data_IF_422255750821
#
_entry.id   IF_422255750821
#
_cell.length_a   1.000
_cell.length_b   1.000
_cell.length_c   1.000
_cell.angle_alpha   90.00
_cell.angle_beta   90.00
_cell.angle_gamma   90.00
#
_symmetry.space_group_name_H-M   'P 1'
#
loop_
_entity.id
_entity.type
_entity.pdbx_description
1 polymer ?
#
# COMPACT_ATOMS: atom_id res chain seq x y z
N UNK A 1 -11.67 -6.10 1.86
CA UNK A 1 -10.40 -5.27 1.11
C UNK A 1 -10.69 -3.70 0.18
N UNK A 2 -10.29 -2.94 0.49
CA UNK A 2 -10.97 -1.61 -0.20
C UNK A 2 -9.32 -1.06 -0.73
N UNK A 3 -9.04 -1.59 -2.20
CA UNK A 3 -7.95 -0.60 -2.37
C UNK A 3 -7.81 0.94 -2.97
N UNK A 4 -6.69 1.67 -2.43
CA UNK A 4 -6.77 3.47 -3.12
C UNK A 4 -5.93 4.02 -4.15
N UNK A 5 -6.22 4.23 -4.78
CA UNK A 5 -4.81 4.82 -5.81
C UNK A 5 -5.16 5.94 -7.06
N UNK A 6 -4.86 6.69 -7.46
CA UNK A 6 -5.16 7.40 -8.61
C UNK A 6 -5.05 6.89 -9.82
N UNK A 7 -4.07 5.69 -10.02
CA UNK A 7 -4.01 4.89 -10.95
C UNK A 7 -4.90 4.29 -11.56
N UNK A 8 -6.10 4.54 -12.46
CA UNK A 8 -7.00 3.76 -12.93
C UNK A 8 -6.55 2.12 -13.16
N UNK A 9 -5.28 1.61 -14.06
CA UNK A 9 -4.51 0.85 -14.02
C UNK A 9 -4.26 -0.45 -12.33
N UNK A 10 -4.16 0.79 -12.02
CA UNK A 10 -3.68 0.23 -10.57
C UNK A 10 -4.71 -0.52 -10.00
N UNK A 11 -6.17 0.31 -9.97
CA UNK A 11 -7.11 0.19 -9.07
C UNK A 11 -7.92 -1.48 -9.73
N UNK A 12 -7.36 -1.69 -10.92
CA UNK A 12 -8.06 -2.50 -12.19
C UNK A 12 -7.22 -4.05 -11.70
N UNK A 13 -6.05 -3.73 -11.65
CA UNK A 13 -4.85 -4.64 -11.00
C UNK A 13 -5.11 -4.94 -9.55
N UNK A 14 -5.43 -3.90 -8.69
CA UNK A 14 -5.93 -4.15 -7.46
C UNK A 14 -6.69 -5.48 -7.30
N UNK A 15 -8.00 -5.65 -7.96
CA UNK A 15 -9.47 -6.25 -8.03
C UNK A 15 -8.31 -7.35 -8.10
N UNK A 16 -7.79 -7.70 -9.30
CA UNK A 16 -7.39 -9.15 -9.96
C UNK A 16 -5.91 -9.65 -8.57
N UNK A 17 -5.48 -9.46 -7.83
CA UNK A 17 -5.01 -9.79 -6.88
C UNK A 17 -5.88 -9.53 -5.54
N UNK A 18 -7.33 -9.48 -5.01
CA UNK A 18 -8.27 -9.76 -4.23
C UNK A 18 -8.73 -8.08 -3.18
N UNK A 19 -8.30 -6.98 -3.89
CA UNK A 19 -9.09 -6.02 -3.74
C UNK A 19 -10.90 -5.75 -4.50
N UNK A 20 -11.60 -5.88 -3.20
CA UNK A 20 -13.16 -5.79 -3.30
C UNK A 20 -14.13 -4.83 -3.64
N UNK A 21 -13.44 -3.84 -3.69
CA UNK A 21 -13.72 -2.91 -3.26
C UNK A 21 -12.75 -1.26 -3.73
N UNK A 22 -12.68 -0.80 -5.04
CA UNK A 22 -11.60 0.49 -4.91
C UNK A 22 -11.82 1.90 -5.06
N UNK A 23 -11.36 2.67 -4.39
CA UNK A 23 -11.23 4.39 -4.88
C UNK A 23 -10.51 4.80 -5.25
N UNK A 24 -10.66 6.05 -6.31
CA UNK A 24 -9.62 6.64 -7.21
C UNK A 24 -9.59 8.51 -6.77
N UNK A 25 -8.11 8.22 -6.23
CA UNK A 25 -7.85 9.27 -5.17
C UNK A 25 -8.56 10.66 -5.37
N UNK A 26 -7.82 10.78 -6.90
CA UNK A 26 -8.27 12.10 -7.30
C UNK A 26 -9.11 12.33 -7.76
N UNK A 27 -10.66 11.45 -7.67
CA UNK A 27 -12.23 11.63 -7.95
C UNK A 27 -12.93 11.94 -6.46
N UNK A 28 -11.87 11.47 -5.43
CA UNK A 28 -12.62 11.89 -4.08
C UNK A 28 -12.36 13.08 -3.39
N UNK A 29 -13.59 13.88 -3.10
CA UNK A 29 -12.82 14.90 -2.57
C UNK A 29 -12.39 14.64 -0.63
N UNK A 30 -12.81 13.76 -0.47
CA UNK A 30 -13.00 13.01 0.90
C UNK A 30 -12.57 12.12 0.79
N UNK A 31 -11.42 10.92 0.81
CA UNK A 31 -11.20 9.80 1.14
C UNK A 31 -11.49 8.85 1.98
N UNK A 32 -11.31 9.49 3.29
CA UNK A 32 -11.77 8.72 4.68
C UNK A 32 -13.08 8.66 4.65
N UNK A 33 -13.83 10.20 3.90
CA UNK A 33 -15.05 9.91 4.23
C UNK A 33 -15.64 8.65 3.42
N UNK A 34 -14.86 8.70 2.39
CA UNK A 34 -15.55 7.44 1.49
C UNK A 34 -15.23 5.99 1.60
N UNK A 35 -14.13 5.89 2.52
CA UNK A 35 -13.81 4.47 3.33
C UNK A 35 -14.87 4.16 4.26
N UNK A 36 -15.37 5.28 4.64
CA UNK A 36 -16.49 5.41 6.03
C UNK A 36 -17.74 4.54 5.66
N UNK A 37 -18.13 5.41 4.49
CA UNK A 37 -19.41 4.85 3.59
C UNK A 37 -19.39 3.27 3.20
N UNK A 38 -18.11 2.81 2.92
CA UNK A 38 -17.96 1.77 1.95
C UNK A 38 -17.58 0.33 2.85
N UNK A 39 -17.22 0.78 4.04
CA UNK A 39 -16.59 -0.07 5.19
C UNK A 39 -18.12 -0.11 6.39
N UNK A 40 -19.11 0.82 6.25
CA UNK A 40 -20.09 0.87 6.72
C UNK A 40 -19.44 1.19 8.71
N UNK A 41 -18.62 2.47 8.57
CA UNK A 41 -18.32 3.13 9.89
C UNK A 41 -16.80 2.78 9.87
N UNK A 42 -16.00 2.63 9.02
CA UNK A 42 -14.23 3.11 8.73
C UNK A 42 -13.59 1.66 8.97
N UNK A 43 -12.30 1.80 8.74
CA UNK A 43 -11.87 0.53 8.34
C UNK A 43 -10.89 -0.02 9.89
N UNK A 44 -11.20 -1.38 9.87
CA UNK A 44 -10.57 -1.79 11.17
C UNK A 44 -8.85 -2.02 11.13
N UNK A 45 -8.20 -2.20 9.68
CA UNK A 45 -7.25 -1.79 9.26
C UNK A 45 -6.63 -0.74 8.32
N UNK A 46 -5.65 -0.28 8.59
CA UNK A 46 -5.27 0.70 7.22
C UNK A 46 -3.31 1.08 7.30
N UNK A 47 -3.32 0.95 6.16
CA UNK A 47 -2.18 0.66 5.56
C UNK A 47 -1.81 1.73 4.31
N UNK A 48 -0.61 2.38 4.73
CA UNK A 48 -0.30 3.52 4.08
C UNK A 48 1.17 2.98 3.31
N UNK A 49 1.25 2.85 2.02
CA UNK A 49 2.39 1.98 1.54
C UNK A 49 3.24 2.96 0.40
N UNK A 50 2.67 4.09 0.73
CA UNK A 50 3.04 5.07 -0.25
C UNK A 50 4.19 5.72 0.03
N UNK A 51 3.52 6.46 1.83
CA UNK A 51 4.47 7.25 2.57
C UNK A 51 4.44 8.81 1.89
N UNK A 52 3.14 9.01 2.18
CA UNK A 52 3.17 10.77 1.99
C UNK A 52 2.18 11.16 2.82
N UNK A 53 2.36 12.97 3.17
CA UNK A 53 1.96 13.18 4.70
C UNK A 53 -0.06 12.86 4.12
N UNK A 54 -0.45 13.23 2.91
CA UNK A 54 -2.00 12.98 2.67
C UNK A 54 -2.39 12.30 2.16
N UNK A 55 -1.91 10.67 2.51
CA UNK A 55 -1.75 9.37 2.32
C UNK A 55 -2.13 8.38 3.77
N UNK A 56 -0.95 9.44 4.43
CA UNK A 56 -0.56 8.94 5.76
C UNK A 56 -2.14 9.41 6.68
N UNK A 57 -2.36 11.30 6.29
CA UNK A 57 -3.70 11.45 7.02
C UNK A 57 -4.44 10.65 7.02
N UNK A 58 -5.27 10.47 5.47
CA UNK A 58 -6.25 9.80 4.82
C UNK A 58 -6.74 8.59 5.44
N UNK A 59 -5.34 7.59 5.44
CA UNK A 59 -5.11 6.07 5.99
C UNK A 59 -5.66 6.10 7.29
N UNK A 60 -5.23 7.36 8.18
CA UNK A 60 -5.65 7.38 9.84
C UNK A 60 -7.08 7.88 9.89
N UNK A 61 -7.28 8.98 9.36
CA UNK A 61 -8.87 9.75 9.28
C UNK A 61 -9.60 8.15 8.92
N UNK A 62 -9.32 7.27 7.51
CA UNK A 62 -10.62 6.37 7.79
C UNK A 62 -10.73 5.40 8.53
N UNK A 63 -9.81 5.76 9.88
CA UNK A 63 -9.98 4.07 10.80
C UNK A 63 -11.57 3.98 11.60
N UNK A 64 -12.06 3.04 11.80
CA UNK A 64 -12.60 3.07 12.68
C UNK A 64 -12.79 3.26 14.14
N UNK A 65 -13.70 3.42 14.93
CA UNK A 65 -12.75 2.94 16.11
C UNK A 65 -11.93 1.61 17.17
N UNK A 66 -11.06 2.01 17.64
CA UNK A 66 -10.14 1.08 17.75
C UNK A 66 -9.10 0.45 16.40
N UNK A 67 -9.29 1.16 15.44
CA UNK A 67 -8.76 0.46 13.97
C UNK A 67 -6.89 0.89 14.48
N UNK A 68 -6.29 0.41 13.57
CA UNK A 68 -5.11 0.22 13.46
C UNK A 68 -4.37 0.48 12.11
N UNK A 69 -3.47 1.56 12.32
CA UNK A 69 -2.74 2.02 11.12
C UNK A 69 -1.50 1.55 11.09
N UNK A 70 -0.92 0.92 9.91
CA UNK A 70 0.25 0.36 9.65
C UNK A 70 0.88 1.61 8.61
N UNK A 71 2.41 2.00 8.93
CA UNK A 71 3.13 3.02 8.08
C UNK A 71 4.06 1.89 7.48
N UNK A 72 3.91 1.67 6.17
CA UNK A 72 4.82 0.85 5.74
C UNK A 72 5.56 2.07 4.55
N UNK A 73 4.69 2.68 3.74
CA UNK A 73 5.33 3.62 3.17
C UNK A 73 6.58 4.62 3.67
N UNK A 74 7.89 4.63 3.03
CA UNK A 74 8.86 6.17 3.85
C UNK A 74 8.07 7.07 3.72
N UNK A 75 8.48 7.26 4.75
CA UNK A 75 8.12 9.31 5.20
C UNK A 75 9.76 9.80 4.85
N UNK A 76 9.88 10.41 4.21
CA UNK A 76 11.54 11.03 3.95
C UNK A 76 11.29 12.46 3.65
N UNK A 77 12.49 12.87 3.61
CA UNK A 77 12.65 14.49 2.93
C UNK A 77 11.34 15.55 3.74
N UNK A 78 11.03 16.05 2.80
CA UNK A 78 9.80 17.39 3.70
C UNK A 78 8.48 16.37 4.26
N UNK A 79 8.69 15.26 3.39
CA UNK A 79 7.09 14.01 4.03
C UNK A 79 7.43 13.66 5.51
N UNK A 80 8.65 13.28 5.87
CA UNK A 80 9.05 13.13 6.97
C UNK A 80 8.66 13.19 8.56
N UNK A 81 7.97 14.46 8.68
CA UNK A 81 6.97 14.65 9.89
C UNK A 81 5.34 15.19 9.60
N UNK A 82 4.83 14.20 9.04
CA UNK A 82 3.49 14.44 8.75
C UNK A 82 2.47 14.95 9.46
N UNK A 83 1.88 15.51 8.95
CA UNK A 83 0.12 16.01 10.23
C UNK A 83 -0.67 15.32 10.88
N UNK A 84 -0.46 14.17 11.86
CA UNK A 84 -1.10 13.09 12.09
C UNK A 84 -2.55 13.73 13.00
N UNK A 85 -3.65 13.36 12.72
CA UNK A 85 -4.66 13.84 13.50
C UNK A 85 -4.67 13.10 14.65
N UNK A 86 -3.90 13.98 15.52
CA UNK A 86 -3.73 13.17 16.83
C UNK A 86 -5.61 13.34 17.66
N UNK A 87 -6.33 14.53 17.27
CA UNK A 87 -7.41 14.82 17.89
C UNK A 87 -8.77 12.92 17.86
N UNK A 88 -8.29 12.52 16.48
CA UNK A 88 -9.03 11.09 15.76
C UNK A 88 -8.29 10.24 16.62
N UNK A 89 -6.94 10.32 17.03
CA UNK A 89 -6.15 8.84 17.06
C UNK A 89 -6.99 8.55 19.02
N UNK A 90 -6.84 9.61 19.54
CA UNK A 90 -7.40 9.88 20.97
C UNK A 90 -8.88 9.77 20.82
N UNK A 91 -9.87 10.28 20.50
CA UNK A 91 -10.97 10.29 20.66
C UNK A 91 -11.44 8.69 19.91
N UNK A 92 -10.84 8.36 19.01
CA UNK A 92 -11.10 7.02 18.52
C UNK A 92 -10.68 5.97 19.48
N UNK A 93 -9.26 5.86 19.62
CA UNK A 93 -8.66 5.21 20.48
C UNK A 93 -7.68 4.26 19.45
N UNK A 94 -7.14 4.61 18.95
CA UNK A 94 -6.47 4.13 17.59
C UNK A 94 -5.05 3.74 17.86
N UNK A 95 -4.37 3.15 17.04
CA UNK A 95 -3.11 2.18 17.02
C UNK A 95 -2.71 2.65 16.06
N UNK A 96 -1.14 3.27 16.07
CA UNK A 96 -0.34 3.70 15.37
C UNK A 96 0.75 3.01 15.11
N UNK A 97 1.29 2.34 14.34
CA UNK A 97 2.01 0.91 14.35
C UNK A 97 2.84 1.12 12.54
N UNK A 98 4.58 1.28 13.20
CA UNK A 98 5.40 1.32 12.16
C UNK A 98 5.92 0.21 11.61
N UNK A 99 6.23 -0.25 10.62
CA UNK A 99 6.76 -1.89 9.49
C UNK A 99 8.37 -0.99 8.78
N UNK A 100 8.99 -1.90 9.08
CA UNK A 100 10.04 -1.90 8.03
C UNK A 100 10.69 -3.38 7.87
N UNK A 101 10.69 -3.56 6.26
CA UNK A 101 10.54 -4.28 5.68
C UNK A 101 10.00 -6.09 6.61
N UNK A 102 11.11 -7.46 6.42
CA UNK A 102 10.27 -8.46 6.97
C UNK A 102 11.91 -9.01 7.93
N UNK A 103 11.72 -9.36 9.14
CA UNK A 103 12.92 -10.45 9.90
C UNK A 103 13.15 -11.32 9.22
N UNK A 104 14.72 -11.68 8.67
CA UNK A 104 14.63 -13.03 8.68
C UNK A 104 14.08 -14.59 9.01
N UNK A 105 13.56 -14.07 10.36
CA UNK A 105 13.24 -15.48 10.95
C UNK A 105 11.40 -15.64 10.66
N UNK A 106 11.02 -14.72 9.80
CA UNK A 106 9.38 -14.52 9.92
C UNK A 106 9.09 -15.20 7.76
N UNK A 107 10.52 -15.50 7.10
CA UNK A 107 10.66 -15.84 5.91
C UNK A 107 9.87 -17.26 5.91
N UNK A 108 10.02 -18.38 6.47
CA UNK A 108 9.44 -19.51 6.76
C UNK A 108 7.57 -19.57 6.86
N UNK A 109 7.52 -19.24 7.93
CA UNK A 109 5.77 -18.42 7.46
C UNK A 109 5.52 -17.61 6.42
N UNK A 110 6.20 -16.72 5.88
CA UNK A 110 5.41 -16.47 4.78
C UNK A 110 5.85 -17.81 3.47
N UNK A 111 6.64 -18.06 3.28
CA UNK A 111 7.18 -19.29 2.20
C UNK A 111 5.74 -20.27 3.06
N UNK A 112 5.38 -20.82 3.93
CA UNK A 112 4.15 -21.45 3.76
C UNK A 112 2.94 -20.90 3.38
N UNK A 113 3.02 -19.64 3.55
CA UNK A 113 1.46 -18.99 3.16
C UNK A 113 1.79 -19.07 1.43
N UNK A 114 2.65 -18.80 0.79
CA UNK A 114 2.75 -19.05 -0.99
C UNK A 114 2.70 -20.63 -0.87
N UNK A 115 3.36 -21.33 -0.38
CA UNK A 115 3.28 -23.29 -0.48
C UNK A 115 1.55 -23.84 0.05
N UNK A 116 0.77 -23.09 0.59
CA UNK A 116 -0.69 -23.00 0.77
C UNK A 116 -1.83 -22.37 -0.25
N UNK A 117 -0.87 -21.57 -1.15
CA UNK A 117 -1.32 -20.56 -2.10
C UNK A 117 -2.28 -19.43 -1.84
N UNK A 118 -2.32 -19.31 -0.13
CA UNK A 118 -2.69 -17.55 0.58
C UNK A 118 -2.15 -16.68 -0.07
N UNK A 119 -0.79 -16.75 0.17
CA UNK A 119 -0.11 -15.52 -1.17
C UNK A 119 0.64 -16.28 -2.42
N UNK A 120 0.40 -15.23 -3.62
CA UNK A 120 0.41 -15.44 -4.70
C UNK A 120 1.56 -14.24 -5.59
N UNK A 121 3.08 -14.54 -5.38
CA UNK A 121 3.77 -13.05 -5.58
C UNK A 121 4.33 -13.13 -6.94
N UNK A 122 3.76 -14.19 -7.97
CA UNK A 122 4.16 -14.65 -9.20
C UNK A 122 2.98 -13.29 -9.55
N UNK A 123 1.72 -12.92 -9.17
CA UNK A 123 0.42 -12.55 -9.81
C UNK A 123 1.61 -10.49 -10.06
N UNK A 124 2.45 -10.54 -9.02
CA UNK A 124 2.74 -9.29 -9.11
C UNK A 124 3.84 -9.35 -9.57
N UNK A 125 4.53 -10.00 -10.74
CA UNK A 125 5.27 -9.90 -11.47
C UNK A 125 4.81 -9.17 -12.91
N UNK A 126 4.88 -7.69 -12.70
CA UNK A 126 4.46 -7.27 -14.13
C UNK A 126 5.24 -7.01 -15.11
N UNK A 127 6.55 -7.32 -15.23
CA UNK A 127 8.02 -7.10 -16.30
C UNK A 127 9.23 -8.49 -15.95
N UNK A 128 9.63 -8.87 -16.36
CA UNK A 128 10.75 -9.35 -17.09
C UNK A 128 11.82 -8.71 -17.66
N UNK A 129 13.05 -8.44 -17.22
CA UNK A 129 14.22 -7.35 -17.72
C UNK A 129 15.54 -8.36 -18.09
N UNK A 130 16.49 -8.42 -18.69
CA UNK A 130 17.66 -8.43 -18.68
C UNK A 130 18.52 -7.63 -17.96
N UNK A 131 19.46 -7.92 -17.13
CA UNK A 131 20.78 -7.36 -16.03
C UNK A 131 21.20 -5.87 -16.90
N UNK A 132 21.25 -5.97 -17.78
CA UNK A 132 22.03 -4.63 -19.24
C UNK A 132 20.73 -3.94 -19.32
N UNK A 133 19.45 -3.97 -19.04
CA UNK A 133 18.71 -3.45 -19.53
C UNK A 133 18.33 -2.45 -18.09
N UNK A 134 18.60 -3.22 -17.05
CA UNK A 134 18.11 -2.52 -15.30
C UNK A 134 18.58 -0.83 -15.39
N UNK A 135 19.80 -0.59 -15.96
CA UNK A 135 20.52 1.16 -15.44
C UNK A 135 19.39 2.21 -15.94
N UNK A 136 18.98 1.71 -17.66
CA UNK A 136 17.85 2.32 -18.00
C UNK A 136 16.62 2.08 -17.76
N UNK A 137 16.18 1.00 -16.75
CA UNK A 137 15.05 0.54 -16.07
C UNK A 137 14.90 1.14 -14.74
N UNK A 138 15.77 1.56 -14.15
CA UNK A 138 16.03 2.25 -12.52
C UNK A 138 15.92 3.76 -12.77
N UNK A 139 16.85 4.02 -13.81
CA UNK A 139 16.61 5.85 -14.61
C UNK A 139 15.32 6.08 -14.40
N UNK A 140 14.51 5.26 -15.23
CA UNK A 140 12.54 5.35 -15.47
C UNK A 140 11.89 5.28 -13.98
N UNK A 141 12.03 4.66 -13.17
CA UNK A 141 11.32 3.97 -11.90
C UNK A 141 10.31 5.12 -11.67
N UNK A 142 11.19 6.59 -11.11
CA UNK A 142 10.28 7.81 -10.44
C UNK A 142 8.98 7.98 -11.44
N UNK A 143 9.36 7.77 -12.10
CA UNK A 143 7.49 8.09 -12.98
C UNK A 143 6.59 6.86 -12.34
N UNK A 144 6.25 6.25 -11.90
CA UNK A 144 6.03 4.84 -10.82
C UNK A 144 4.69 4.49 -12.37
N UNK A 145 5.27 4.32 -13.28
CA UNK A 145 4.32 4.01 -14.25
C UNK A 145 4.47 2.19 -14.48
N UNK A 146 3.17 1.68 -14.63
CA UNK A 146 3.06 0.48 -14.83
C UNK A 146 2.36 -0.45 -13.67
N UNK A 147 2.25 -1.60 -13.42
CA UNK A 147 1.77 -2.57 -13.07
C UNK A 147 2.35 -3.36 -12.53
N UNK A 148 2.98 -3.82 -11.02
CA UNK A 148 3.49 -4.99 -10.63
C UNK A 148 4.45 -4.27 -10.18
N UNK A 149 5.44 -5.84 -10.27
CA UNK A 149 7.16 -5.51 -10.02
C UNK A 149 7.66 -5.94 -11.11
N UNK A 150 9.25 -5.04 -11.64
CA UNK A 150 9.73 -5.62 -12.50
C UNK A 150 10.71 -6.66 -11.92
N UNK A 151 11.08 -7.76 -12.30
CA UNK A 151 12.35 -8.79 -12.23
C UNK A 151 13.05 -8.89 -13.59
N UNK A 152 15.01 -8.84 -12.70
CA UNK A 152 15.32 -9.33 -13.26
C UNK A 152 15.49 -10.70 -13.46
N UNK A 153 15.72 -10.98 -14.44
CA UNK A 153 15.67 -13.29 -14.12
C UNK A 153 16.55 -13.63 -15.58
N UNK A 154 17.60 -12.63 -16.00
CA UNK A 154 18.28 -13.03 -17.38
C UNK A 154 19.63 -12.27 -16.78
N UNK A 155 20.79 -13.05 -16.53
CA UNK A 155 21.62 -12.02 -16.15
C UNK A 155 22.99 -12.23 -17.12
N UNK A 156 22.79 -13.12 -18.30
CA UNK A 156 23.60 -13.29 -19.19
C UNK A 156 22.98 -13.61 -21.29
#
# INVERSE_FOLDING_TARGET
MIAIDIAAEKLDFARTVGAHRTIHGDRENDIAERVREISGGGAHVSVDALGNSVTCRNSISGLRKHGKHIQVGLLSGAESMPAIPMDSVISNELEILGSHGMQAHRYPAMLDMILARKLQPAKLVGKTIHLDELPTHLAKMDGFNGTGVTVVDRFR
#
